data_IF_767783127580
#
_entry.id   IF_767783127580
#
_cell.length_a   1.000
_cell.length_b   1.000
_cell.length_c   1.000
_cell.angle_alpha   90.00
_cell.angle_beta   90.00
_cell.angle_gamma   90.00
#
_symmetry.space_group_name_H-M   'P 1'
#
loop_
_entity.id
_entity.type
_entity.pdbx_description
1 polymer ?
#
# COMPACT_ATOMS: atom_id res chain seq x y z
N UNK A 1 -16.12 13.53 -8.87
CA UNK A 1 -14.71 12.80 -7.73
C UNK A 1 -15.03 10.62 -8.14
N UNK A 2 -14.71 10.05 -7.78
CA UNK A 2 -14.54 8.65 -8.20
C UNK A 2 -14.70 7.56 -6.82
N UNK A 3 -15.71 7.71 -6.05
CA UNK A 3 -15.29 6.89 -4.71
C UNK A 3 -15.06 4.91 -5.04
N UNK A 4 -15.63 4.99 -5.98
CA UNK A 4 -14.94 3.11 -6.59
C UNK A 4 -14.25 3.21 -8.06
N UNK A 5 -14.38 2.02 -8.48
CA UNK A 5 -13.72 1.95 -9.68
C UNK A 5 -15.30 2.18 -10.78
N UNK A 6 -16.43 1.41 -10.03
CA UNK A 6 -17.62 1.70 -10.70
C UNK A 6 -17.82 3.21 -11.25
N UNK A 7 -17.51 4.13 -10.19
CA UNK A 7 -18.13 5.71 -10.64
C UNK A 7 -16.92 5.93 -12.21
N UNK A 8 -15.40 5.73 -11.23
CA UNK A 8 -14.97 5.90 -12.61
C UNK A 8 -14.83 5.40 -13.94
N UNK A 9 -15.01 4.06 -14.04
CA UNK A 9 -15.50 3.41 -15.53
C UNK A 9 -16.85 3.76 -16.12
N UNK A 10 -17.61 3.88 -15.04
CA UNK A 10 -19.02 4.59 -15.71
C UNK A 10 -18.85 5.63 -16.66
N UNK A 11 -17.80 6.80 -15.58
CA UNK A 11 -18.17 8.18 -16.72
C UNK A 11 -17.04 7.97 -17.66
N UNK A 12 -15.70 7.34 -17.69
CA UNK A 12 -14.93 7.57 -18.83
C UNK A 12 -15.33 6.62 -19.88
N UNK A 13 -16.11 5.37 -19.89
CA UNK A 13 -16.43 4.64 -20.57
C UNK A 13 -18.04 4.32 -20.96
N UNK A 14 -18.95 5.06 -19.93
CA UNK A 14 -20.20 4.27 -20.23
C UNK A 14 -20.48 3.55 -19.78
N UNK A 15 -20.10 2.70 -19.10
CA UNK A 15 -20.37 0.97 -19.04
C UNK A 15 -20.35 1.04 -17.48
N UNK A 16 -22.04 0.33 -17.35
CA UNK A 16 -22.35 0.20 -16.07
C UNK A 16 -21.82 -1.45 -15.37
N UNK A 17 -20.88 -1.53 -14.95
CA UNK A 17 -20.50 -2.79 -14.09
C UNK A 17 -20.63 -2.82 -12.81
N UNK A 18 -21.54 -2.99 -11.96
CA UNK A 18 -22.04 -3.36 -10.80
C UNK A 18 -21.00 -3.75 -9.89
N UNK A 19 -20.20 -4.75 -10.51
CA UNK A 19 -18.95 -5.54 -9.65
C UNK A 19 -18.02 -4.15 -9.36
N UNK A 20 -17.64 -3.31 -9.98
CA UNK A 20 -16.73 -2.51 -9.55
C UNK A 20 -16.93 -1.88 -8.48
N UNK A 21 -17.99 -1.89 -8.12
CA UNK A 21 -18.19 -0.81 -6.50
C UNK A 21 -17.63 -1.23 -5.10
N UNK A 22 -17.48 -2.85 -5.38
CA UNK A 22 -16.16 -3.40 -4.01
C UNK A 22 -15.36 -2.64 -4.34
N UNK A 23 -14.37 -2.05 -5.43
CA UNK A 23 -13.18 -1.68 -5.57
C UNK A 23 -13.18 -0.18 -4.73
N UNK A 24 -13.17 0.18 -3.42
CA UNK A 24 -12.69 1.35 -3.72
C UNK A 24 -11.71 2.01 -3.86
N UNK A 25 -11.83 3.48 -4.90
CA UNK A 25 -10.57 3.62 -5.23
C UNK A 25 -9.64 3.92 -4.41
N UNK A 26 -9.63 5.07 -3.40
CA UNK A 26 -8.35 4.82 -2.55
C UNK A 26 -7.67 3.46 -2.44
N UNK A 27 -8.16 2.19 -1.92
CA UNK A 27 -7.89 0.89 -2.09
C UNK A 27 -7.48 0.63 -3.09
N UNK A 28 -7.61 0.95 -4.20
CA UNK A 28 -6.95 0.88 -5.58
C UNK A 28 -5.84 1.63 -6.00
N UNK A 29 -5.35 2.22 -5.77
CA UNK A 29 -4.65 2.97 -5.34
C UNK A 29 -3.28 2.73 -4.75
N UNK A 30 -3.88 2.08 -3.57
CA UNK A 30 -3.16 1.63 -2.49
C UNK A 30 -2.39 0.53 -3.06
N UNK A 31 -3.24 -0.71 -3.52
CA UNK A 31 -3.09 -1.68 -4.10
C UNK A 31 -2.05 -1.43 -5.40
N UNK A 32 -1.99 -0.14 -6.30
CA UNK A 32 -0.93 0.00 -7.53
C UNK A 32 0.30 0.68 -6.56
N UNK A 33 0.32 1.51 -5.67
CA UNK A 33 1.24 1.61 -4.88
C UNK A 33 2.38 0.49 -4.18
N UNK A 34 1.67 -0.48 -3.69
CA UNK A 34 2.61 -1.80 -3.12
C UNK A 34 3.17 -2.41 -5.15
N UNK A 35 2.21 -2.27 -6.33
CA UNK A 35 3.18 -2.74 -6.98
C UNK A 35 4.33 -1.79 -7.69
N UNK A 36 4.14 -0.63 -7.77
CA UNK A 36 5.05 0.19 -7.95
C UNK A 36 6.24 0.41 -6.83
N UNK A 37 6.22 0.32 -5.78
CA UNK A 37 7.21 -0.24 -5.16
C UNK A 37 7.90 -1.20 -5.14
N UNK A 38 7.45 -1.98 -5.54
CA UNK A 38 7.89 -4.22 -6.13
C UNK A 38 8.03 -3.91 -7.12
N UNK A 39 7.72 -3.19 -7.89
CA UNK A 39 8.53 -3.26 -9.29
C UNK A 39 10.36 -2.17 -9.52
N UNK A 40 9.56 -0.82 -8.91
CA UNK A 40 11.08 -0.23 -7.87
C UNK A 40 12.13 -1.08 -7.96
N UNK A 41 11.84 -1.62 -6.47
CA UNK A 41 13.10 -2.31 -5.82
C UNK A 41 13.35 -3.76 -6.78
N UNK A 42 12.97 -4.38 -7.42
CA UNK A 42 12.81 -5.69 -8.40
C UNK A 42 13.89 -4.99 -9.65
N UNK A 43 13.82 -4.08 -9.54
CA UNK A 43 14.98 -3.61 -11.00
C UNK A 43 16.21 -3.02 -10.39
N UNK A 44 15.93 -3.13 -8.85
CA UNK A 44 16.82 -2.71 -8.35
C UNK A 44 17.79 -4.04 -7.60
N UNK A 45 17.14 -4.90 -7.15
CA UNK A 45 17.77 -6.10 -7.15
C UNK A 45 18.22 -6.63 -8.70
N UNK A 46 17.87 -6.59 -9.31
CA UNK A 46 18.45 -7.03 -10.66
C UNK A 46 19.58 -6.31 -11.13
N UNK A 47 19.84 -4.99 -11.26
CA UNK A 47 20.64 -4.20 -10.80
C UNK A 47 21.77 -4.45 -10.31
N UNK A 48 21.68 -4.96 -9.15
CA UNK A 48 22.66 -5.10 -7.78
C UNK A 48 23.14 -6.42 -7.68
N UNK A 49 21.83 -7.42 -8.61
CA UNK A 49 22.77 -8.53 -8.97
C UNK A 49 23.90 -8.72 -9.93
N UNK A 50 23.34 -7.83 -11.17
CA UNK A 50 24.13 -7.89 -12.26
C UNK A 50 25.65 -7.23 -11.92
N UNK A 51 25.50 -6.16 -11.55
CA UNK A 51 26.84 -4.95 -10.93
C UNK A 51 27.67 -5.98 -9.54
N UNK A 52 27.16 -7.56 -8.99
CA UNK A 52 27.92 -8.18 -8.81
C UNK A 52 27.49 -8.20 -7.04
N UNK A 53 27.03 -7.28 -6.79
CA UNK A 53 26.85 -6.92 -5.10
C UNK A 53 25.95 -7.70 -4.24
N UNK A 54 25.04 -8.62 -5.16
CA UNK A 54 24.12 -9.47 -4.57
C UNK A 54 24.28 -10.48 -5.57
N UNK A 55 24.54 -12.17 -4.64
CA UNK A 55 24.76 -13.11 -5.36
C UNK A 55 23.61 -13.74 -5.42
N UNK A 56 23.32 -15.27 -6.68
CA UNK A 56 22.82 -15.76 -6.73
C UNK A 56 22.58 -16.81 -5.58
N UNK A 57 22.10 -17.73 -5.28
CA UNK A 57 22.57 -19.00 -4.81
C UNK A 57 21.83 -20.03 -5.20
N UNK A 58 22.65 -21.02 -5.45
CA UNK A 58 21.85 -22.67 -6.11
C UNK A 58 20.97 -22.68 -4.84
N UNK A 59 19.80 -23.73 -4.89
CA UNK A 59 19.43 -24.42 -3.81
C UNK A 59 18.91 -25.83 -4.38
N UNK A 60 18.77 -26.97 -4.23
CA UNK A 60 18.30 -27.76 -4.79
C UNK A 60 16.92 -28.12 -4.28
N UNK A 61 16.25 -28.26 -5.51
CA UNK A 61 14.59 -28.67 -5.84
C UNK A 61 14.26 -29.18 -4.78
N UNK A 62 13.47 -28.67 -3.50
CA UNK A 62 12.71 -29.49 -2.69
C UNK A 62 11.13 -30.05 -3.34
N UNK A 63 11.11 -31.09 -2.97
CA UNK A 63 9.44 -32.05 -3.53
C UNK A 63 8.35 -31.17 -2.79
N UNK A 64 7.36 -30.93 -3.40
CA UNK A 64 6.50 -30.30 -2.43
C UNK A 64 5.57 -31.25 -2.27
N UNK A 65 5.44 -30.88 -1.11
CA UNK A 65 4.48 -32.03 -0.19
C UNK A 65 2.86 -32.00 -0.49
N UNK A 66 2.88 -33.18 -1.40
CA UNK A 66 1.00 -33.41 -1.89
C UNK A 66 0.36 -32.84 -1.18
N UNK A 67 0.27 -33.79 -0.20
CA UNK A 67 -1.18 -33.67 1.29
C UNK A 67 -0.94 -32.51 1.36
N UNK A 68 -0.16 -31.07 1.88
CA UNK A 68 -0.02 -29.71 1.91
C UNK A 68 -0.40 -28.75 1.01
N UNK A 69 -0.09 -29.43 -0.40
CA UNK A 69 -0.69 -28.30 -1.80
C UNK A 69 -2.26 -28.59 -1.71
N UNK A 70 -2.55 -30.15 -1.86
CA UNK A 70 -3.69 -30.35 -2.09
C UNK A 70 -4.58 -30.02 -0.69
N UNK A 71 -4.60 -29.93 0.77
CA UNK A 71 -4.93 -29.05 1.16
C UNK A 71 -4.84 -27.78 1.20
N UNK A 72 -3.95 -26.87 0.90
CA UNK A 72 -3.99 -25.18 0.77
C UNK A 72 -4.60 -24.55 -0.60
N UNK A 73 -4.17 -25.58 -1.63
CA UNK A 73 -4.92 -25.27 -2.81
C UNK A 73 -6.53 -25.48 -2.96
N UNK A 74 -7.27 -26.78 -2.02
CA UNK A 74 -8.50 -26.84 -1.48
C UNK A 74 -9.13 -26.12 -1.00
N UNK A 75 -8.23 -25.13 0.18
CA UNK A 75 -9.03 -24.24 1.15
C UNK A 75 -9.14 -22.92 0.72
N UNK A 76 -7.89 -22.62 -0.92
CA UNK A 76 -8.28 -21.15 -0.87
C UNK A 76 -9.43 -21.50 -2.58
N UNK A 77 -9.66 -22.67 -2.80
CA UNK A 77 -10.38 -22.99 -3.67
C UNK A 77 -11.98 -23.03 -2.77
N UNK A 78 -11.75 -23.09 -1.30
CA UNK A 78 -13.14 -23.25 -0.92
C UNK A 78 -13.73 -21.96 -0.76
N UNK A 79 -12.55 -20.86 0.13
CA UNK A 79 -12.96 -19.62 0.39
C UNK A 79 -13.19 -18.66 -0.78
N UNK A 80 -12.58 -19.36 -1.90
CA UNK A 80 -13.03 -18.46 -3.39
C UNK A 80 -14.63 -18.81 -3.45
N UNK A 81 -14.98 -20.00 -3.53
CA UNK A 81 -16.49 -20.53 -3.96
C UNK A 81 -17.56 -19.93 -2.59
N UNK A 82 -16.86 -20.47 -1.48
CA UNK A 82 -17.57 -19.95 -0.25
C UNK A 82 -17.80 -18.26 -0.13
N UNK A 83 -16.95 -17.33 -0.12
CA UNK A 83 -17.27 -16.11 -0.42
C UNK A 83 -17.78 -15.04 -1.62
N UNK A 84 -16.34 -15.42 -2.57
CA UNK A 84 -16.58 -14.67 -3.81
C UNK A 84 -17.09 -14.79 -5.04
N UNK A 85 -17.83 -16.26 -5.40
CA UNK A 85 -18.53 -16.76 -6.10
C UNK A 85 -20.19 -16.46 -5.33
N UNK A 86 -20.15 -16.35 -3.78
CA UNK A 86 -21.31 -16.25 -3.55
C UNK A 86 -21.54 -14.93 -3.60
N UNK A 87 -20.97 -13.82 -3.19
CA UNK A 87 -20.84 -12.51 -3.20
C UNK A 87 -21.65 -11.89 -4.85
N UNK A 88 -20.23 -12.86 -5.91
CA UNK A 88 -20.61 -12.20 -7.39
C UNK A 88 -22.31 -12.69 -7.55
N UNK A 89 -22.71 -13.95 -7.47
CA UNK A 89 -23.87 -14.40 -7.47
C UNK A 89 -25.42 -13.62 -6.70
N UNK A 90 -24.55 -12.92 -5.61
CA UNK A 90 -26.28 -12.15 -4.91
C UNK A 90 -25.59 -10.75 -4.81
N UNK A 91 -24.80 -10.36 -6.22
CA UNK A 91 -24.29 -8.82 -5.61
C UNK A 91 -25.02 -8.17 -5.44
N UNK A 92 -26.71 -7.98 -6.12
CA UNK A 92 -27.56 -7.06 -5.57
C UNK A 92 -27.96 -6.53 -4.02
N UNK A 93 -27.89 -8.08 -3.30
CA UNK A 93 -27.74 -8.04 -2.29
C UNK A 93 -27.01 -7.66 -1.07
N UNK A 94 -25.53 -8.03 -1.34
CA UNK A 94 -24.48 -7.79 -0.81
C UNK A 94 -23.18 -6.95 -0.99
N UNK A 95 -23.76 -6.03 -2.08
CA UNK A 95 -23.13 -4.99 -2.57
C UNK A 95 -22.36 -3.88 -1.83
N UNK A 96 -24.46 -3.47 -0.64
CA UNK A 96 -23.92 -1.87 0.15
C UNK A 96 -22.60 -2.67 1.24
N UNK A 97 -22.51 -3.57 2.16
CA UNK A 97 -20.67 -3.57 2.60
C UNK A 97 -20.64 -5.13 2.45
N UNK A 98 -19.67 -4.72 1.09
CA UNK A 98 -18.62 -6.40 1.06
C UNK A 98 -17.92 -6.42 2.24
N UNK A 99 -17.06 -5.62 2.42
CA UNK A 99 -16.68 -5.77 3.94
C UNK A 99 -17.12 -6.82 5.33
N UNK A 100 -18.30 -5.96 5.73
CA UNK A 100 -18.93 -7.46 6.59
C UNK A 100 -19.32 -8.06 6.03
N UNK A 101 -19.53 -8.99 4.75
CA UNK A 101 -19.82 -10.24 4.04
C UNK A 101 -18.62 -10.73 4.10
N UNK A 102 -17.15 -10.23 4.00
CA UNK A 102 -16.29 -11.13 4.07
C UNK A 102 -15.63 -11.59 4.96
N UNK A 103 -16.22 -10.82 6.34
CA UNK A 103 -16.13 -11.03 7.44
C UNK A 103 -16.89 -12.05 8.26
N UNK A 104 -18.26 -11.68 7.73
CA UNK A 104 -19.16 -12.90 8.09
C UNK A 104 -18.95 -14.28 8.10
N UNK A 105 -20.56 -15.09 9.14
CA UNK A 105 -19.93 -16.56 8.82
C UNK A 105 -20.88 -17.15 7.56
N UNK A 106 -21.40 -15.65 6.91
CA UNK A 106 -22.23 -16.07 5.58
C UNK A 106 -21.58 -16.53 4.58
N UNK A 107 -21.50 -17.49 3.74
CA UNK A 107 -21.47 -18.33 2.38
C UNK A 107 -22.04 -19.20 1.97
N UNK A 108 -21.35 -19.65 0.11
CA UNK A 108 -22.24 -21.15 -0.09
C UNK A 108 -21.37 -21.82 0.08
N UNK A 109 -21.90 -22.96 1.19
CA UNK A 109 -21.35 -24.32 0.66
C UNK A 109 -21.27 -24.97 -0.43
N UNK A 110 -22.02 -25.01 -1.05
CA UNK A 110 -22.41 -25.69 -2.04
C UNK A 110 -21.17 -25.38 -3.35
N UNK A 111 -21.29 -23.69 -3.37
CA UNK A 111 -19.82 -23.18 -4.51
C UNK A 111 -18.66 -23.23 -3.64
N UNK A 112 -18.50 -23.31 -2.41
CA UNK A 112 -16.83 -23.51 -1.44
C UNK A 112 -16.82 -24.81 -1.70
N UNK A 113 -17.27 -25.82 -1.47
CA UNK A 113 -16.92 -27.69 -1.92
C UNK A 113 -16.76 -27.70 -3.11
N UNK A 114 -17.48 -27.63 -4.40
CA UNK A 114 -17.10 -27.49 -5.76
C UNK A 114 -15.57 -26.80 -5.42
N UNK A 115 -15.49 -25.27 -5.24
CA UNK A 115 -14.39 -25.02 -5.63
C UNK A 115 -13.46 -25.69 -5.00
N UNK A 116 -13.35 -26.19 -3.68
CA UNK A 116 -12.69 -27.29 -3.02
C UNK A 116 -12.16 -28.61 -3.90
N UNK A 117 -13.11 -29.14 -4.43
CA UNK A 117 -12.76 -30.16 -5.32
C UNK A 117 -12.34 -30.21 -6.42
N UNK A 118 -12.65 -28.99 -7.44
CA UNK A 118 -12.17 -28.47 -8.28
C UNK A 118 -10.37 -28.05 -8.44
N UNK A 119 -10.11 -27.58 -7.23
CA UNK A 119 -8.79 -26.49 -7.10
C UNK A 119 -8.01 -28.04 -6.42
N UNK A 120 -8.49 -28.68 -5.61
CA UNK A 120 -7.44 -29.94 -5.34
C UNK A 120 -7.03 -30.85 -6.10
N UNK A 121 -8.18 -31.23 -7.25
CA UNK A 121 -8.17 -32.39 -8.24
C UNK A 121 -7.51 -31.41 -9.26
N UNK A 122 -7.38 -30.10 -9.79
CA UNK A 122 -6.61 -29.83 -10.64
C UNK A 122 -5.11 -29.68 -10.05
N UNK A 123 -4.69 -29.25 -8.76
CA UNK A 123 -3.57 -29.45 -8.42
C UNK A 123 -3.09 -30.82 -8.36
N UNK A 124 -3.57 -32.09 -8.02
CA UNK A 124 -3.56 -33.17 -8.32
C UNK A 124 -3.06 -33.39 -9.53
N UNK A 125 -3.35 -33.34 -10.78
CA UNK A 125 -3.87 -33.11 -11.74
C UNK A 125 -2.02 -32.59 -12.69
N UNK A 126 -1.68 -31.60 -12.13
CA UNK A 126 -0.48 -30.93 -11.82
C UNK A 126 0.68 -31.48 -11.84
N UNK A 127 0.62 -31.78 -10.53
CA UNK A 127 1.56 -33.06 -9.69
C UNK A 127 1.86 -34.26 -10.35
N UNK A 128 0.66 -34.87 -10.77
CA UNK A 128 0.49 -36.58 -11.77
C UNK A 128 1.77 -35.78 -13.12
N UNK A 129 1.39 -34.49 -13.52
CA UNK A 129 1.94 -33.91 -14.94
C UNK A 129 3.75 -33.78 -14.59
N UNK A 130 3.59 -33.64 -13.50
CA UNK A 130 4.75 -32.64 -13.19
C UNK A 130 6.15 -33.41 -12.90
N UNK A 131 5.75 -34.81 -12.50
CA UNK A 131 6.54 -36.22 -12.49
C UNK A 131 7.56 -36.15 -11.39
N UNK A 132 8.54 -37.20 -11.92
CA UNK A 132 9.40 -37.28 -10.23
C UNK A 132 10.54 -36.34 -10.98
N UNK A 133 10.97 -35.08 -9.97
CA UNK A 133 11.83 -34.07 -9.80
C UNK A 133 13.09 -35.18 -9.73
N UNK A 134 14.27 -34.73 -10.68
CA UNK A 134 15.53 -34.92 -10.35
C UNK A 134 16.16 -34.60 -9.07
N UNK A 135 16.59 -35.25 -7.95
CA UNK A 135 17.05 -35.03 -7.16
C UNK A 135 18.38 -34.19 -6.91
N UNK A 136 19.21 -33.98 -8.35
CA UNK A 136 20.10 -33.24 -8.00
C UNK A 136 19.67 -32.32 -9.40
N UNK A 137 18.62 -32.14 -9.41
CA UNK A 137 18.15 -30.19 -9.76
C UNK A 137 18.52 -29.50 -9.07
N UNK A 138 18.97 -28.51 -9.70
CA UNK A 138 19.66 -27.07 -8.79
C UNK A 138 19.20 -25.76 -9.35
N UNK A 139 18.15 -25.10 -9.08
CA UNK A 139 17.11 -23.90 -9.61
C UNK A 139 18.33 -22.78 -8.38
N UNK A 140 18.35 -21.89 -10.11
CA UNK A 140 19.50 -20.69 -9.60
C UNK A 140 18.33 -19.92 -8.85
N UNK A 141 18.51 -19.38 -7.58
CA UNK A 141 17.81 -18.70 -7.19
C UNK A 141 18.20 -17.09 -7.06
N UNK A 142 17.38 -16.16 -7.87
CA UNK A 142 17.78 -14.95 -7.89
C UNK A 142 18.21 -13.98 -6.72
N UNK A 143 18.14 -12.73 -6.18
CA UNK A 143 17.94 -12.10 -5.52
C UNK A 143 16.62 -11.28 -5.45
N UNK A 144 16.22 -10.90 -6.96
CA UNK A 144 14.93 -10.17 -7.33
C UNK A 144 13.91 -11.39 -6.86
N UNK A 145 14.01 -12.19 -6.57
CA UNK A 145 12.74 -13.12 -6.51
C UNK A 145 12.12 -13.53 -5.06
N UNK A 146 12.87 -12.64 -4.09
CA UNK A 146 12.17 -12.25 -3.23
C UNK A 146 11.33 -11.14 -2.64
N UNK A 147 11.42 -10.01 -3.96
CA UNK A 147 10.45 -9.15 -3.46
C UNK A 147 9.42 -9.34 -3.61
N UNK A 148 8.26 -10.25 -4.13
CA UNK A 148 6.71 -10.51 -3.97
C UNK A 148 6.91 -10.99 -2.02
N UNK A 149 7.61 -11.63 -1.79
CA UNK A 149 7.58 -11.97 -0.19
C UNK A 149 7.47 -10.97 0.38
N UNK A 150 8.94 -10.00 -0.06
CA UNK A 150 8.94 -8.70 0.93
C UNK A 150 8.14 -7.87 0.85
N UNK A 151 7.17 -8.07 -0.31
CA UNK A 151 5.95 -6.56 -0.37
C UNK A 151 5.22 -7.41 0.55
N UNK A 152 4.25 -9.21 0.69
CA UNK A 152 3.71 -9.79 1.41
C UNK A 152 4.32 -9.48 2.54
N UNK A 153 4.96 -9.60 3.01
CA UNK A 153 5.65 -9.25 4.49
C UNK A 153 5.48 -8.00 5.01
N UNK A 154 5.66 -7.14 4.13
CA UNK A 154 5.46 -5.54 4.07
C UNK A 154 3.70 -5.04 4.69
N UNK A 155 3.13 -6.00 3.82
CA UNK A 155 1.60 -5.49 4.16
C UNK A 155 1.51 -6.44 5.39
N UNK A 156 1.61 -7.37 5.44
CA UNK A 156 1.08 -8.57 6.71
C UNK A 156 1.88 -7.91 7.92
N UNK A 157 3.15 -7.60 8.84
CA UNK A 157 3.95 -7.27 8.98
C UNK A 157 3.08 -5.25 9.35
N UNK A 158 2.99 -4.88 8.29
CA UNK A 158 2.41 -3.55 8.61
C UNK A 158 0.96 -3.28 9.09
N UNK A 159 0.54 -3.70 8.50
CA UNK A 159 -1.37 -4.30 8.89
C UNK A 159 -1.42 -4.79 10.67
N UNK A 160 -0.48 -5.69 10.63
CA UNK A 160 -0.50 -6.32 12.36
C UNK A 160 0.60 -5.12 13.19
N UNK A 161 1.20 -4.52 12.50
CA UNK A 161 1.90 -3.04 13.55
C UNK A 161 0.80 -1.78 13.97
N UNK A 162 -0.08 -1.82 12.51
CA UNK A 162 -0.56 -0.49 12.62
C UNK A 162 -2.16 -0.80 13.94
N UNK A 163 -2.54 -2.23 13.90
CA UNK A 163 -3.51 -3.05 14.75
C UNK A 163 -2.62 -2.96 15.90
N UNK A 164 -1.71 -3.27 16.44
CA UNK A 164 -1.25 -4.05 17.61
C UNK A 164 -1.00 -1.93 18.03
N UNK A 165 -0.48 -1.25 17.18
CA UNK A 165 0.06 0.37 18.02
C UNK A 165 -1.53 0.81 18.28
N UNK A 166 -2.50 0.92 17.41
CA UNK A 166 -3.55 0.93 17.60
C UNK A 166 -4.39 0.35 19.20
N UNK A 167 -4.22 -0.54 19.39
CA UNK A 167 -4.57 -1.23 20.61
C UNK A 167 -3.58 -0.53 22.23
N UNK A 168 -2.30 -0.48 21.62
CA UNK A 168 -1.46 0.04 22.84
C UNK A 168 -2.16 1.58 22.68
N UNK A 169 -2.51 2.80 22.05
CA UNK A 169 -3.26 3.67 22.15
C UNK A 169 -3.81 3.87 22.88
N UNK A 170 -5.45 3.13 22.21
CA UNK A 170 -6.65 2.45 23.04
C UNK A 170 -6.67 1.39 23.89
N UNK A 171 -5.40 1.61 24.87
CA UNK A 171 -5.76 0.26 25.62
C UNK A 171 -6.60 -0.10 26.14
N UNK A 172 -7.44 1.09 27.01
CA UNK A 172 -8.45 1.07 27.89
C UNK A 172 -9.58 0.09 27.17
N UNK A 173 -10.00 0.45 25.81
CA UNK A 173 -10.91 -0.23 25.12
C UNK A 173 -10.61 -1.60 25.02
N UNK A 174 -9.24 -2.12 24.65
CA UNK A 174 -8.70 -3.60 25.13
C UNK A 174 -8.86 -4.49 26.48
N UNK A 175 -8.93 -3.50 27.30
CA UNK A 175 -9.21 -4.00 28.90
C UNK A 175 -10.60 -4.34 28.84
N UNK A 176 -11.29 -3.36 28.45
CA UNK A 176 -12.73 -3.16 28.62
C UNK A 176 -13.52 -4.60 27.75
N UNK A 177 -13.09 -4.63 26.21
CA UNK A 177 -13.60 -5.87 25.85
C UNK A 177 -12.51 -6.22 24.66
N UNK A 178 -11.70 -7.41 25.14
CA UNK A 178 -10.58 -8.09 24.27
C UNK A 178 -11.10 -8.47 23.33
N UNK A 179 -12.47 -8.89 22.91
CA UNK A 179 -13.28 -8.97 21.78
C UNK A 179 -13.10 -8.55 20.77
N UNK A 180 -13.34 -6.88 20.65
CA UNK A 180 -12.81 -5.59 19.73
C UNK A 180 -11.81 -6.23 18.99
N UNK A 181 -10.79 -7.09 19.26
CA UNK A 181 -9.55 -7.76 18.34
C UNK A 181 -10.21 -7.93 16.92
N UNK A 182 -11.34 -9.22 17.37
CA UNK A 182 -12.14 -10.01 16.46
C UNK A 182 -13.35 -9.26 15.79
N UNK A 183 -14.10 -8.40 16.08
CA UNK A 183 -15.23 -7.76 15.39
C UNK A 183 -15.13 -6.58 14.73
N UNK A 184 -13.68 -6.20 14.83
CA UNK A 184 -13.42 -4.94 13.83
C UNK A 184 -11.93 -4.96 13.62
N UNK A 185 -11.78 -6.23 12.67
CA UNK A 185 -10.05 -6.00 12.06
C UNK A 185 -9.55 -4.84 11.25
N UNK A 186 -10.32 -4.19 10.65
CA UNK A 186 -10.30 -3.11 9.95
C UNK A 186 -10.62 -2.05 10.25
N UNK A 187 -10.93 -1.93 11.41
CA UNK A 187 -11.28 -0.18 11.92
C UNK A 187 -10.24 -0.18 12.51
N UNK A 188 -9.91 0.96 13.26
CA UNK A 188 -8.68 1.13 14.39
C UNK A 188 -7.14 0.95 13.68
N UNK A 189 -6.33 1.51 13.16
CA UNK A 189 -5.19 1.54 12.35
C UNK A 189 -4.31 2.71 12.67
N UNK A 190 -3.20 2.92 13.30
CA UNK A 190 -2.34 3.47 14.00
C UNK A 190 -0.74 3.94 12.78
N UNK A 191 -1.11 4.47 12.14
CA UNK A 191 -0.56 5.01 10.86
C UNK A 191 1.26 4.65 11.13
N UNK A 192 1.61 5.03 12.53
CA UNK A 192 2.69 4.51 13.08
C UNK A 192 2.97 3.51 13.61
N UNK A 193 2.68 2.51 14.27
CA UNK A 193 2.11 1.06 13.92
C UNK A 193 2.57 0.54 12.56
N UNK A 194 1.76 0.85 11.40
CA UNK A 194 2.64 0.46 10.20
C UNK A 194 3.42 0.69 9.47
N UNK A 195 3.81 1.80 9.81
CA UNK A 195 5.26 2.46 9.52
C UNK A 195 6.19 1.05 10.20
N UNK A 196 6.46 1.90 11.28
CA UNK A 196 7.02 0.74 12.25
C UNK A 196 7.42 -1.11 12.01
N UNK A 197 6.05 -1.30 12.02
CA UNK A 197 5.86 -2.83 11.74
C UNK A 197 6.60 -3.77 10.55
N UNK A 198 5.89 -2.78 9.77
CA UNK A 198 6.08 -2.74 8.05
C UNK A 198 7.69 -2.81 7.63
N UNK A 199 8.40 -1.49 8.39
CA UNK A 199 9.83 -1.51 8.14
C UNK A 199 10.80 -2.79 9.47
N UNK A 200 10.42 -3.04 9.98
CA UNK A 200 10.60 -4.03 11.06
C UNK A 200 10.83 -5.01 10.30
N UNK A 201 9.60 -5.58 9.51
CA UNK A 201 9.09 -7.13 8.78
C UNK A 201 9.73 -6.96 7.87
N UNK A 202 9.99 -5.94 6.46
CA UNK A 202 10.80 -5.66 5.78
C UNK A 202 12.70 -6.20 6.13
N UNK A 203 12.83 -5.49 6.54
CA UNK A 203 14.51 -5.82 7.41
C UNK A 203 14.82 -6.96 7.57
N UNK A 204 14.02 -7.62 8.82
CA UNK A 204 14.31 -8.94 9.17
C UNK A 204 14.10 -9.53 8.16
N UNK A 205 13.17 -9.60 7.07
CA UNK A 205 13.39 -10.18 5.85
C UNK A 205 14.42 -10.69 4.94
N UNK A 206 14.59 -9.35 4.45
CA UNK A 206 16.11 -8.79 3.57
C UNK A 206 16.88 -9.58 4.44
N UNK A 207 17.39 -9.24 5.54
CA UNK A 207 18.54 -9.39 6.22
C UNK A 207 18.21 -11.51 6.33
N UNK A 208 16.95 -11.79 6.72
CA UNK A 208 17.66 -13.42 6.44
C UNK A 208 17.93 -13.61 5.46
N UNK A 209 17.56 -13.31 3.84
CA UNK A 209 17.55 -13.19 2.63
C UNK A 209 18.97 -12.66 2.28
N UNK A 210 20.06 -12.42 3.03
CA UNK A 210 21.50 -11.82 2.90
C UNK A 210 21.46 -10.60 2.57
N UNK A 211 20.60 -9.41 2.13
CA UNK A 211 20.22 -7.99 2.11
C UNK A 211 21.01 -7.31 2.94
N UNK A 212 22.04 -6.89 3.02
CA UNK A 212 22.16 -5.62 4.13
C UNK A 212 21.26 -4.69 4.18
N UNK A 213 21.11 -4.36 5.40
CA UNK A 213 19.93 -3.34 5.68
C UNK A 213 19.99 -2.21 5.10
N UNK A 214 21.48 -1.33 5.56
CA UNK A 214 21.73 -0.31 4.51
C UNK A 214 21.42 0.03 2.93
N UNK A 215 21.67 -1.47 2.41
CA UNK A 215 21.07 -1.49 1.03
C UNK A 215 19.46 -1.55 0.90
N UNK A 216 19.28 -2.13 1.72
CA UNK A 216 17.00 -2.40 1.82
C UNK A 216 16.64 -1.15 2.18
N UNK A 217 17.40 -0.22 3.03
CA UNK A 217 16.60 1.46 3.16
C UNK A 217 17.02 2.16 1.90
N UNK A 218 18.29 2.28 1.40
CA UNK A 218 18.19 2.92 -0.01
C UNK A 218 17.56 2.20 -1.00
N UNK A 219 17.52 1.03 -1.52
CA UNK A 219 16.06 0.77 -2.10
C UNK A 219 14.78 1.05 -1.82
N UNK A 220 14.38 1.21 -0.49
CA UNK A 220 13.22 1.40 0.09
C UNK A 220 12.70 2.69 -0.34
N UNK A 221 13.89 3.97 -0.08
CA UNK A 221 13.59 5.53 -0.34
C UNK A 221 13.10 5.99 -1.64
N UNK A 222 13.50 5.73 -2.65
CA UNK A 222 13.00 5.84 -3.99
C UNK A 222 11.63 4.77 -4.19
N UNK A 223 11.37 3.81 -4.00
CA UNK A 223 9.95 2.96 -3.77
C UNK A 223 9.12 3.55 -3.30
N UNK A 224 9.38 4.18 -1.71
CA UNK A 224 8.70 4.66 -0.96
C UNK A 224 7.79 6.17 -1.71
N UNK A 225 8.69 6.91 -2.34
CA UNK A 225 8.67 7.72 -2.81
C UNK A 225 7.99 7.98 -3.70
N UNK A 226 7.73 7.33 -4.47
CA UNK A 226 6.73 6.50 -5.93
C UNK A 226 5.49 6.08 -5.07
N UNK A 227 5.72 5.78 -3.87
CA UNK A 227 4.54 4.14 -3.48
C UNK A 227 3.59 5.70 -2.74
N UNK A 228 4.41 6.43 -2.02
CA UNK A 228 3.40 7.24 -1.55
C UNK A 228 2.81 8.64 -2.59
N UNK A 229 3.31 9.05 -3.72
CA UNK A 229 2.58 9.48 -5.07
C UNK A 229 1.76 8.84 -5.60
N UNK A 230 1.82 7.65 -5.83
CA UNK A 230 1.05 7.13 -6.25
C UNK A 230 -0.23 6.68 -5.08
N UNK A 231 -0.32 6.66 -3.99
CA UNK A 231 -1.08 6.76 -3.08
C UNK A 231 -1.95 7.85 -3.05
N UNK A 232 -1.13 8.96 -3.04
CA UNK A 232 -1.48 10.18 -3.05
C UNK A 232 -2.42 10.54 -4.06
N UNK A 233 -2.14 9.80 -5.69
CA UNK A 233 -3.30 10.30 -6.73
C UNK A 233 -5.18 9.38 -6.00
N UNK A 234 -4.72 8.11 -5.27
CA UNK A 234 -6.10 7.74 -4.54
C UNK A 234 -6.31 8.43 -3.97
N UNK A 235 -5.90 9.27 -2.75
CA UNK A 235 -6.54 10.35 -2.19
C UNK A 235 -7.10 11.44 -2.93
N UNK A 236 -6.55 11.75 -3.93
CA UNK A 236 -7.12 13.04 -5.23
C UNK A 236 -8.52 12.49 -6.01
N UNK A 237 -8.40 11.31 -6.22
CA UNK A 237 -9.73 10.80 -7.33
C UNK A 237 -10.55 10.35 -6.25
N UNK A 238 -10.06 9.54 -4.74
CA UNK A 238 -11.59 9.64 -4.32
C UNK A 238 -12.06 10.68 -3.72
N UNK A 239 -11.36 11.77 -2.98
CA UNK A 239 -12.01 12.84 -2.09
C UNK A 239 -11.61 12.34 -1.42
N UNK A 240 -10.93 11.65 -0.49
CA UNK A 240 -10.69 11.05 0.99
C UNK A 240 -10.26 12.08 1.82
N UNK A 241 -10.55 13.05 1.66
CA UNK A 241 -10.76 14.51 2.95
C UNK A 241 -9.25 15.10 2.93
N UNK A 242 -8.04 14.85 2.13
CA UNK A 242 -6.73 15.02 2.18
C UNK A 242 -6.42 16.08 1.92
N UNK A 243 -7.67 16.97 1.48
CA UNK A 243 -7.27 18.58 0.82
C UNK A 243 -7.08 19.36 1.47
N UNK A 244 -6.90 20.79 1.18
CA UNK A 244 -6.20 21.96 2.13
C UNK A 244 -7.44 22.73 2.39
N UNK A 245 -6.75 23.53 2.90
CA UNK A 245 -7.73 25.08 3.53
C UNK A 245 -7.95 25.80 2.34
N UNK A 246 -9.43 26.39 2.63
CA UNK A 246 -9.96 26.84 1.71
C UNK A 246 -9.15 28.39 1.23
N UNK A 247 -9.18 28.22 -0.42
CA UNK A 247 -8.61 28.96 -1.53
C UNK A 247 -9.54 29.74 -2.24
N UNK A 248 -9.84 31.41 -1.86
CA UNK A 248 -10.41 32.06 -2.47
C UNK A 248 -9.37 32.83 -3.24
N UNK A 249 -8.30 32.47 -3.22
CA UNK A 249 -6.96 33.16 -4.16
C UNK A 249 -7.70 32.97 -5.57
N UNK A 250 -7.47 34.57 -6.58
CA UNK A 250 -7.52 34.06 -7.68
C UNK A 250 -6.29 33.34 -8.01
N UNK A 251 -6.82 32.84 -9.06
CA UNK A 251 -5.26 31.66 -10.09
C UNK A 251 -4.48 32.95 -10.94
N UNK A 252 -3.28 32.44 -10.68
CA UNK A 252 -2.70 33.43 -11.65
C UNK A 252 -2.70 33.51 -12.72
N UNK A 253 -2.10 34.63 -13.85
CA UNK A 253 -3.03 34.53 -15.18
C UNK A 253 -1.60 33.86 -15.46
N UNK A 254 -0.60 33.49 -15.35
CA UNK A 254 1.23 33.04 -15.54
C UNK A 254 0.27 30.93 -15.57
N UNK A 255 -0.38 30.84 -14.55
CA UNK A 255 -0.78 29.42 -14.44
C UNK A 255 -2.41 28.96 -15.29
N UNK A 256 -3.21 29.88 -16.35
CA UNK A 256 -4.24 30.17 -17.00
C UNK A 256 -4.12 28.78 -17.97
N UNK A 257 -2.95 28.08 -17.94
CA UNK A 257 -2.87 27.05 -19.17
C UNK A 257 -3.38 25.76 -18.46
N UNK A 258 -2.98 25.86 -16.86
CA UNK A 258 -3.75 24.71 -16.31
C UNK A 258 -5.40 24.68 -15.77
N UNK A 259 -5.69 23.70 -15.27
CA UNK A 259 -7.39 23.07 -15.49
C UNK A 259 -7.32 24.19 -13.63
N UNK A 260 -8.50 25.12 -13.55
CA UNK A 260 -8.65 25.54 -12.57
C UNK A 260 -9.26 24.92 -11.09
N UNK A 261 -9.18 23.17 -11.05
CA UNK A 261 -9.09 22.48 -10.43
C UNK A 261 -8.18 22.25 -9.48
N UNK A 262 -7.19 22.54 -10.43
CA UNK A 262 -5.21 22.47 -10.12
C UNK A 262 -4.64 23.10 -8.77
N UNK A 263 -5.58 24.66 -8.92
CA UNK A 263 -5.61 25.41 -8.01
C UNK A 263 -6.34 25.41 -6.89
N UNK A 264 -7.99 26.01 -7.19
CA UNK A 264 -8.79 25.69 -6.43
C UNK A 264 -10.06 24.77 -6.67
N UNK A 265 -10.28 23.32 -6.12
CA UNK A 265 -11.12 22.30 -6.03
C UNK A 265 -12.29 22.00 -5.23
N UNK A 266 -13.31 22.18 -5.26
CA UNK A 266 -14.54 21.86 -4.86
C UNK A 266 -15.04 20.21 -4.36
N UNK A 267 -13.74 19.37 -5.03
CA UNK A 267 -14.01 17.42 -4.81
C UNK A 267 -15.41 17.46 -4.48
N UNK A 268 -16.25 17.29 -5.69
CA UNK A 268 -17.80 17.05 -6.04
C UNK A 268 -18.19 15.91 -6.04
N UNK A 269 -18.59 15.06 -5.00
CA UNK A 269 -18.72 13.45 -5.17
C UNK A 269 -17.98 12.58 -4.20
N UNK A 270 -17.16 13.66 -3.64
CA UNK A 270 -15.96 13.08 -2.92
C UNK A 270 -17.07 11.49 -2.06
N UNK A 271 -15.96 10.72 -1.54
CA UNK A 271 -16.24 9.47 -0.74
C UNK A 271 -17.23 9.75 0.17
N UNK A 272 -17.13 10.80 1.28
CA UNK A 272 -17.79 11.08 2.49
C UNK A 272 -18.78 12.28 1.71
N UNK A 273 -19.43 12.44 0.83
CA UNK A 273 -20.57 12.42 0.54
C UNK A 273 -20.77 14.14 1.10
N UNK A 274 -19.65 15.21 1.18
CA UNK A 274 -20.01 15.93 1.78
C UNK A 274 -19.98 17.43 0.71
N UNK A 275 -20.49 18.41 1.13
CA UNK A 275 -20.24 19.61 -0.29
C UNK A 275 -19.65 20.83 0.58
N UNK A 276 -18.66 21.23 -0.12
CA UNK A 276 -17.58 21.81 0.56
C UNK A 276 -17.97 23.42 0.14
N UNK A 277 -18.65 24.53 0.83
CA UNK A 277 -19.02 25.73 1.19
C UNK A 277 -18.20 26.60 -0.22
N UNK A 278 -17.02 26.19 0.31
CA UNK A 278 -15.54 27.28 -0.45
C UNK A 278 -14.65 26.08 -1.16
N UNK A 279 -14.37 26.14 -2.50
CA UNK A 279 -13.00 25.75 -3.08
C UNK A 279 -11.76 25.76 -1.92
N UNK A 280 -10.86 24.53 -2.13
CA UNK A 280 -9.69 24.16 -1.47
C UNK A 280 -8.69 24.23 -1.84
N UNK A 281 -7.37 24.30 -1.42
CA UNK A 281 -6.38 23.60 -1.91
C UNK A 281 -6.11 22.17 -2.40
N UNK A 282 -6.10 21.86 -3.24
CA UNK A 282 -5.69 20.56 -3.87
C UNK A 282 -4.51 19.45 -3.28
N UNK A 283 -4.47 19.53 -2.34
CA UNK A 283 -2.94 19.44 -1.58
C UNK A 283 -2.52 17.69 -1.92
N UNK A 284 -3.57 17.13 -2.14
CA UNK A 284 -3.44 15.60 -2.46
C UNK A 284 -2.58 15.63 -4.13
N UNK A 285 -3.14 16.61 -4.95
CA UNK A 285 -2.54 16.87 -6.69
C UNK A 285 -1.22 17.12 -5.98
N UNK A 286 -1.08 17.75 -5.32
CA UNK A 286 0.18 18.90 -4.92
C UNK A 286 1.17 17.93 -4.45
N UNK A 287 1.14 17.08 -3.19
CA UNK A 287 1.80 15.81 -3.47
C UNK A 287 2.42 14.56 -3.76
N UNK A 288 1.12 14.74 -5.29
CA UNK A 288 1.72 13.58 -6.18
C UNK A 288 2.71 14.10 -6.99
N UNK A 289 2.87 15.53 -7.54
CA UNK A 289 3.50 16.35 -8.68
C UNK A 289 5.04 16.18 -7.74
N UNK A 290 5.01 16.49 -6.67
CA UNK A 290 6.33 16.87 -5.67
C UNK A 290 6.66 15.05 -5.66
N UNK A 291 5.93 14.40 -4.91
CA UNK A 291 6.50 12.78 -4.87
C UNK A 291 7.31 12.06 -6.12
N UNK A 292 6.43 12.33 -7.31
CA UNK A 292 7.02 11.79 -8.33
C UNK A 292 8.07 12.59 -8.72
N UNK A 293 8.48 13.88 -8.96
CA UNK A 293 9.02 14.97 -8.85
C UNK A 293 10.67 13.73 -8.14
N UNK A 294 10.73 14.11 -6.89
CA UNK A 294 11.28 14.10 -5.77
C UNK A 294 11.99 12.34 -6.17
N UNK A 295 10.92 11.48 -6.66
CA UNK A 295 11.54 10.20 -6.93
C UNK A 295 12.44 9.65 -8.15
N UNK A 296 11.43 10.63 -9.28
CA UNK A 296 12.57 11.03 -10.05
C UNK A 296 14.27 11.54 -9.97
N UNK A 297 13.87 12.79 -9.18
CA UNK A 297 15.36 13.42 -8.71
C UNK A 297 16.17 11.86 -7.92
N UNK A 298 15.63 11.37 -7.11
CA UNK A 298 16.28 10.28 -5.98
C UNK A 298 16.41 8.93 -7.47
N UNK A 299 15.66 8.59 -7.92
CA UNK A 299 15.68 7.66 -8.91
C UNK A 299 17.14 8.18 -9.91
N UNK A 300 17.70 9.63 -10.32
CA UNK A 300 18.59 9.75 -11.17
C UNK A 300 19.80 9.45 -10.42
N UNK A 301 19.98 10.03 -9.53
CA UNK A 301 21.06 10.15 -8.30
C UNK A 301 21.53 8.57 -7.70
N UNK A 302 20.66 7.79 -7.60
CA UNK A 302 20.58 5.95 -7.04
C UNK A 302 21.93 5.38 -7.25
N UNK A 303 22.65 5.52 -7.75
CA UNK A 303 23.83 5.05 -8.08
C UNK A 303 24.75 5.39 -7.79
N UNK A 304 25.08 6.94 -7.06
CA UNK A 304 26.32 7.46 -6.95
C UNK A 304 26.87 8.05 -5.54
N UNK A 305 25.93 7.50 -4.44
CA UNK A 305 26.61 7.60 -2.91
C UNK A 305 26.62 6.06 -2.43
N UNK A 306 27.34 5.88 -1.58
CA UNK A 306 27.38 4.74 -0.54
C UNK A 306 26.22 4.49 0.10
N UNK A 307 26.14 3.11 0.44
CA UNK A 307 24.69 2.51 1.29
C UNK A 307 24.29 3.08 2.48
N UNK A 308 22.94 3.68 2.15
CA UNK A 308 22.43 4.47 3.12
C UNK A 308 22.52 5.86 2.87
N UNK A 309 22.78 6.50 2.10
CA UNK A 309 23.03 8.12 2.26
C UNK A 309 21.96 8.23 0.78
N UNK A 310 21.61 7.22 0.10
CA UNK A 310 20.11 7.89 -0.71
C UNK A 310 18.44 7.90 0.07
N UNK A 311 18.92 6.74 1.37
CA UNK A 311 17.63 7.48 1.87
C UNK A 311 18.04 8.35 3.25
N UNK A 312 18.95 8.71 3.44
CA UNK A 312 19.29 10.04 4.07
C UNK A 312 18.85 11.12 3.25
N UNK A 313 18.93 11.22 1.92
CA UNK A 313 18.43 12.26 1.40
C UNK A 313 16.82 11.93 0.74
N UNK A 314 16.80 11.04 0.65
CA UNK A 314 14.98 10.77 1.29
C UNK A 314 14.37 11.36 1.99
N UNK A 315 15.35 11.14 3.02
CA UNK A 315 14.39 11.53 4.32
C UNK A 315 14.20 12.85 4.59
N UNK A 316 15.40 13.61 3.87
CA UNK A 316 15.41 15.47 3.89
C UNK A 316 14.28 15.80 2.95
N UNK A 317 14.24 15.27 1.78
CA UNK A 317 12.89 14.97 0.73
C UNK A 317 11.35 14.96 1.37
N UNK A 318 11.48 14.07 2.15
CA UNK A 318 10.29 13.63 2.27
C UNK A 318 9.61 14.44 3.70
N UNK A 319 10.90 14.89 4.31
CA UNK A 319 10.83 16.04 5.55
C UNK A 319 10.08 17.51 5.07
N UNK A 320 10.84 17.64 4.06
CA UNK A 320 10.49 19.05 3.28
C UNK A 320 9.39 19.38 2.42
N UNK A 321 9.05 18.15 1.69
CA UNK A 321 7.57 17.77 1.45
C UNK A 321 6.75 18.11 2.31
N UNK A 322 6.73 17.25 3.10
CA UNK A 322 5.85 17.23 4.21
C UNK A 322 5.67 18.97 5.01
N UNK A 323 6.84 19.55 5.10
CA UNK A 323 6.89 20.68 5.36
C UNK A 323 5.92 21.56 4.79
N UNK A 324 6.17 21.84 3.25
CA UNK A 324 5.36 22.57 2.70
C UNK A 324 4.25 22.40 2.48
N UNK A 325 3.66 21.20 2.00
CA UNK A 325 2.29 20.62 2.16
C UNK A 325 1.72 21.36 3.36
N UNK A 326 1.88 21.18 4.51
CA UNK A 326 1.64 20.96 6.06
C UNK A 326 1.31 22.80 5.86
N UNK A 327 1.41 23.70 5.33
CA UNK A 327 1.34 25.52 5.22
C UNK A 327 0.08 24.84 4.71
N UNK A 328 -0.61 24.46 4.05
CA UNK A 328 -1.73 24.62 2.97
C UNK A 328 -2.72 24.03 3.23
N UNK A 329 -2.64 22.53 4.10
CA UNK A 329 -3.33 21.79 4.81
C UNK A 329 -4.11 21.99 5.94
N UNK A 330 -5.21 21.89 6.29
CA UNK A 330 -6.18 21.80 7.20
C UNK A 330 -5.52 21.28 8.64
N UNK A 331 -4.79 21.69 9.55
CA UNK A 331 -4.59 20.69 10.64
C UNK A 331 -4.46 21.56 11.98
N UNK A 332 -5.01 20.74 13.14
CA UNK A 332 -5.07 21.83 14.12
C UNK A 332 -3.65 21.90 15.06
N UNK A 333 -3.68 23.10 15.38
CA UNK A 333 -2.68 23.63 15.82
C UNK A 333 -2.12 23.02 17.33
N UNK A 334 -0.83 22.60 17.57
CA UNK A 334 -0.58 22.14 18.89
C UNK A 334 0.54 23.55 19.76
N UNK A 335 -0.03 23.60 20.94
CA UNK A 335 0.86 25.15 21.17
C UNK A 335 1.75 24.37 22.18
N UNK A 336 2.90 24.04 21.83
CA UNK A 336 4.11 23.79 22.75
C UNK A 336 4.76 24.55 23.11
N UNK A 337 5.21 25.00 24.33
CA UNK A 337 6.46 25.99 24.89
C UNK A 337 6.31 27.57 23.99
N UNK A 338 4.90 28.24 24.23
CA UNK A 338 4.99 29.15 23.23
C UNK A 338 5.31 29.54 22.01
N UNK A 339 5.03 28.52 21.38
CA UNK A 339 5.24 28.61 20.21
C UNK A 339 4.22 27.35 19.18
N UNK A 340 3.40 27.79 17.84
CA UNK A 340 2.17 26.94 17.33
C UNK A 340 2.91 25.90 16.54
N UNK A 341 3.41 24.87 16.64
CA UNK A 341 3.82 23.80 15.79
C UNK A 341 2.84 22.51 15.36
N UNK A 342 2.64 22.51 14.37
CA UNK A 342 1.88 20.70 14.00
C UNK A 342 2.57 19.72 14.47
N UNK A 343 2.17 18.34 14.56
CA UNK A 343 2.64 17.24 14.72
C UNK A 343 3.56 16.82 13.62
N UNK A 344 2.96 16.99 12.78
CA UNK A 344 3.86 16.80 11.18
C UNK A 344 5.08 17.72 11.27
N UNK A 345 4.73 18.96 11.48
CA UNK A 345 5.78 20.03 11.55
C UNK A 345 7.14 19.30 12.28
N UNK A 346 6.93 18.61 13.59
CA UNK A 346 8.06 17.84 14.31
C UNK A 346 8.62 16.79 14.10
N UNK A 347 7.65 16.40 13.23
CA UNK A 347 8.15 14.92 12.22
C UNK A 347 9.00 15.29 10.95
N UNK A 348 8.47 16.21 10.56
CA UNK A 348 9.34 16.92 9.70
C UNK A 348 10.94 17.18 9.43
N UNK A 349 10.91 18.26 11.04
CA UNK A 349 12.12 18.54 11.18
C UNK A 349 12.97 17.29 11.46
N UNK A 350 12.17 16.25 12.00
CA UNK A 350 13.13 14.84 12.46
C UNK A 350 13.39 14.60 11.47
N UNK A 351 13.04 14.13 10.17
CA UNK A 351 13.35 13.21 8.98
C UNK A 351 14.26 14.31 8.51
N UNK A 352 14.18 15.75 8.56
CA UNK A 352 15.59 16.94 7.78
C UNK A 352 17.22 16.35 8.51
N UNK A 353 16.82 16.17 9.88
CA UNK A 353 18.01 16.10 10.36
C UNK A 353 18.36 14.99 10.75
N UNK A 354 17.15 13.77 10.41
CA UNK A 354 18.32 12.94 10.54
C UNK A 354 18.78 12.07 9.27
N UNK A 355 18.39 13.10 8.28
CA UNK A 355 18.83 12.79 6.67
C UNK A 355 20.45 13.68 7.02
N UNK A 356 20.23 14.64 7.16
CA UNK A 356 21.49 15.53 7.42
C UNK A 356 22.91 14.74 8.24
N UNK A 357 22.30 14.10 9.25
CA UNK A 357 22.98 13.19 10.29
C UNK A 357 23.74 12.37 9.81
N UNK A 358 22.95 11.46 8.99
CA UNK A 358 23.07 10.15 8.58
C UNK A 358 24.16 10.05 7.23
#
# INVERSE_FOLDING_TARGET
MYPTLYHAVLDLFGVSVPAFKIVMMFGFFVALAFLAASWVITLEFKRLEKDGVLKSVQKKVEKPNLIRELITNGLVGFLIGFKIIHLGLNFSDLSDNPQAFLISSEGSWLWGIVMLCSFAGYRYYQYVKEGELDPNQTVTYHPYMIVSNLTFIAALAGFTGAKLFHHLEYYEELFADPMVLFRDPFSGLTFFGGLIGGTIGVLWYAGKNGVPWKRMIDLGGPALMLAYGIGRMGCHVSGDGDWGVENLAPKPNWLNWLPDWAWAYNYEGNVHGITLENPVWPTPFYEVLMALSLFFILWSIRKRFAPGVLFCIYLIFAGVERFLIEKIRVNPDYHFLGLDFTQAEMISFSFVLLGIIG
#
